data_IF_933489701792
#
_entry.id   IF_933489701792
#
_cell.length_a   1.000
_cell.length_b   1.000
_cell.length_c   1.000
_cell.angle_alpha   90.00
_cell.angle_beta   90.00
_cell.angle_gamma   90.00
#
_symmetry.space_group_name_H-M   'P 1'
#
loop_
_entity.id
_entity.type
_entity.pdbx_description
1 polymer ?
#
# COMPACT_ATOMS: atom_id res chain seq x y z
N UNK A 1 12.07 5.79 0.98
CA UNK A 1 10.59 4.39 1.41
C UNK A 1 9.63 5.29 1.89
N UNK A 2 8.32 5.40 1.16
CA UNK A 2 7.58 5.86 1.67
C UNK A 2 6.07 4.88 2.05
N UNK A 3 5.63 4.92 3.00
CA UNK A 3 4.44 4.18 3.71
C UNK A 3 2.88 5.05 3.84
N UNK A 4 2.20 4.47 3.03
CA UNK A 4 1.01 4.86 2.56
C UNK A 4 1.48 6.43 1.74
N UNK A 5 0.29 6.59 1.18
CA UNK A 5 0.11 8.16 0.35
C UNK A 5 -1.20 8.93 0.57
N UNK A 6 -1.67 8.84 1.08
CA UNK A 6 -3.43 9.74 1.71
C UNK A 6 -3.97 9.50 0.55
N UNK A 7 -4.87 10.44 1.02
CA UNK A 7 -6.42 10.57 -0.29
C UNK A 7 -6.37 11.27 -1.39
N UNK A 8 -5.83 12.32 -0.94
CA UNK A 8 -5.63 13.63 -2.32
C UNK A 8 -3.50 13.58 -2.63
N UNK A 9 -3.40 13.42 -3.74
CA UNK A 9 -2.39 13.59 -4.76
C UNK A 9 -1.95 15.25 -3.94
N UNK A 10 -2.41 16.13 -4.28
CA UNK A 10 -2.14 17.77 -4.12
C UNK A 10 -1.69 17.71 -2.62
N UNK A 11 -1.91 16.66 -1.22
CA UNK A 11 -1.38 17.39 -0.24
C UNK A 11 -0.10 16.72 0.27
N UNK A 12 0.06 15.18 -0.56
CA UNK A 12 2.03 14.82 -0.40
C UNK A 12 2.36 16.13 -1.25
N UNK A 13 2.01 16.49 -2.30
CA UNK A 13 2.99 17.59 -3.31
C UNK A 13 3.57 18.67 -2.55
N UNK A 14 2.15 19.27 -1.79
CA UNK A 14 2.68 20.34 -0.79
C UNK A 14 3.21 20.17 0.04
N UNK A 15 3.50 19.11 0.56
CA UNK A 15 4.09 18.65 1.77
C UNK A 15 5.23 18.32 1.36
N UNK A 16 5.85 17.83 0.75
CA UNK A 16 7.46 17.99 0.30
C UNK A 16 7.88 18.83 -0.38
N UNK A 17 7.31 19.63 -0.52
CA UNK A 17 7.85 20.76 -1.29
C UNK A 17 8.21 21.97 0.22
N UNK A 18 7.66 22.07 1.19
CA UNK A 18 7.35 22.59 2.46
C UNK A 18 9.05 21.96 3.43
N UNK A 19 8.35 20.15 3.14
CA UNK A 19 9.32 19.69 4.05
C UNK A 19 11.17 19.68 3.19
N UNK A 20 11.24 20.09 1.50
CA UNK A 20 12.23 19.87 0.65
C UNK A 20 12.53 18.56 0.40
N UNK A 21 11.95 17.91 0.42
CA UNK A 21 11.72 16.22 -0.15
C UNK A 21 11.83 15.62 -1.58
N UNK A 22 12.75 15.57 -2.02
CA UNK A 22 12.87 15.46 -3.16
C UNK A 22 11.99 13.53 -3.26
N UNK A 23 11.04 13.87 -3.73
CA UNK A 23 9.83 12.33 -3.91
C UNK A 23 10.63 11.75 -5.05
N UNK A 24 11.52 11.49 -6.18
CA UNK A 24 12.20 10.67 -6.86
C UNK A 24 13.17 9.94 -6.57
N UNK A 25 13.66 10.10 -5.04
CA UNK A 25 14.55 9.49 -4.22
C UNK A 25 13.56 8.33 -3.48
N UNK A 26 12.19 8.45 -3.48
CA UNK A 26 11.89 6.91 -3.25
C UNK A 26 11.67 5.75 -3.47
N UNK A 27 12.73 4.84 -3.15
CA UNK A 27 13.28 3.29 -4.44
C UNK A 27 11.85 2.65 -4.07
N UNK A 28 10.60 2.86 -3.15
CA UNK A 28 9.79 1.82 -2.74
C UNK A 28 8.79 2.54 -2.07
N UNK A 29 7.39 2.33 -2.23
CA UNK A 29 6.50 2.17 -1.79
C UNK A 29 5.71 1.18 -0.81
N UNK A 30 5.04 1.07 -0.01
CA UNK A 30 4.44 -0.03 0.90
C UNK A 30 3.06 0.74 1.20
N UNK A 31 1.93 -0.07 0.88
CA UNK A 31 0.73 0.82 1.12
C UNK A 31 0.10 -0.68 2.19
N UNK A 32 -0.16 -0.26 3.42
CA UNK A 32 -0.87 -0.91 4.56
C UNK A 32 -2.13 -1.93 3.99
N UNK A 33 -3.56 -1.30 3.17
CA UNK A 33 -4.40 -1.85 3.17
C UNK A 33 -5.31 -0.99 1.99
N UNK A 34 -6.48 -1.65 0.90
CA UNK A 34 -6.99 -0.68 -0.11
C UNK A 34 -7.89 0.33 -0.09
N UNK A 35 -8.18 0.61 0.73
CA UNK A 35 -8.75 1.99 1.02
C UNK A 35 -7.97 3.05 0.25
N UNK A 36 -8.97 4.16 0.32
CA UNK A 36 -8.55 5.02 -1.24
C UNK A 36 -7.82 6.44 -0.29
N UNK A 37 -8.05 6.40 0.65
CA UNK A 37 -6.99 7.23 1.95
C UNK A 37 -5.71 6.37 2.00
N UNK A 38 -5.46 5.34 2.02
CA UNK A 38 -4.06 5.21 1.71
C UNK A 38 -3.54 5.03 0.20
N UNK A 39 -4.10 4.70 -1.29
CA UNK A 39 -4.01 4.77 -2.09
C UNK A 39 -4.08 5.78 -3.09
N UNK A 40 -4.43 7.00 -2.78
CA UNK A 40 -5.15 8.35 -3.51
C UNK A 40 -4.07 8.64 -4.14
N UNK A 41 -2.94 8.95 -3.66
CA UNK A 41 -1.41 9.90 -3.84
C UNK A 41 -0.61 8.90 -5.05
N UNK A 42 -1.34 7.44 -5.03
CA UNK A 42 -0.38 6.98 -6.07
C UNK A 42 -0.05 7.21 -7.14
N UNK A 43 -1.12 7.99 -7.76
CA UNK A 43 -0.61 8.93 -8.96
C UNK A 43 -0.35 9.88 -9.55
N UNK A 44 0.53 10.13 -8.74
CA UNK A 44 1.71 11.62 -8.62
C UNK A 44 2.95 10.68 -8.69
N UNK A 45 2.94 9.56 -8.46
CA UNK A 45 4.20 9.00 -8.02
C UNK A 45 4.68 8.11 -10.48
N UNK A 46 3.09 8.05 -10.51
CA UNK A 46 3.39 7.39 -12.01
C UNK A 46 3.50 8.25 -12.97
N UNK A 47 3.61 9.09 -13.48
CA UNK A 47 4.32 10.41 -13.88
C UNK A 47 5.58 10.19 -13.75
N UNK A 48 6.30 10.32 -12.36
CA UNK A 48 7.70 10.96 -11.99
C UNK A 48 8.75 9.87 -11.97
N UNK A 49 8.12 8.41 -11.86
CA UNK A 49 8.78 7.24 -11.74
C UNK A 49 7.94 6.44 -11.97
N UNK A 50 7.81 5.68 -13.76
CA UNK A 50 7.66 4.74 -13.86
C UNK A 50 7.94 3.46 -13.50
N UNK A 51 7.45 2.37 -13.21
CA UNK A 51 8.03 1.05 -12.63
C UNK A 51 8.12 1.66 -11.24
N UNK A 52 7.81 2.42 -10.62
CA UNK A 52 8.60 2.28 -8.94
C UNK A 52 7.57 1.06 -8.32
N UNK A 53 8.11 0.31 -7.60
CA UNK A 53 7.95 -0.77 -7.31
C UNK A 53 7.16 -0.51 -5.66
N UNK A 54 5.53 -0.64 -5.83
CA UNK A 54 4.60 -0.82 -4.32
C UNK A 54 4.55 -2.26 -4.12
N UNK A 55 4.48 -2.32 -2.91
CA UNK A 55 4.64 -3.33 -2.02
C UNK A 55 3.01 -3.55 -1.50
N UNK A 56 1.79 -4.21 -2.00
CA UNK A 56 0.46 -4.40 -1.41
C UNK A 56 -0.25 -5.06 -0.91
N UNK A 57 -0.89 -5.61 -0.04
CA UNK A 57 -1.31 -6.54 0.50
C UNK A 57 -1.77 -7.63 -1.04
N UNK A 58 -2.27 -8.58 -0.28
CA UNK A 58 -2.96 -9.50 -1.85
C UNK A 58 -4.19 -8.89 -2.13
N UNK A 59 -4.24 -8.21 -2.82
CA UNK A 59 -5.93 -7.52 -2.84
C UNK A 59 -5.65 -7.18 -5.03
N UNK A 60 -6.50 -7.49 -5.35
CA UNK A 60 -6.58 -7.88 -6.92
C UNK A 60 -6.94 -6.69 -7.58
N UNK A 61 -7.88 -5.71 -7.00
CA UNK A 61 -8.36 -4.52 -6.99
C UNK A 61 -7.33 -3.46 -7.29
N UNK A 62 -6.87 -3.59 -5.78
CA UNK A 62 -5.66 -2.68 -5.81
C UNK A 62 -4.57 -2.81 -6.66
N UNK A 63 -3.74 -4.15 -7.06
CA UNK A 63 -2.89 -4.58 -7.88
C UNK A 63 -3.18 -3.88 -9.24
N UNK A 64 -4.53 -4.15 -9.59
CA UNK A 64 -5.15 -3.54 -10.88
C UNK A 64 -5.15 -1.90 -11.00
N UNK A 65 -4.91 -1.35 -9.72
CA UNK A 65 -4.94 -0.02 -9.20
C UNK A 65 -3.92 0.95 -9.34
N UNK A 66 -2.78 -0.24 -8.92
CA UNK A 66 -1.25 -0.16 -9.26
C UNK A 66 -0.71 0.05 -10.59
N UNK A 67 -1.15 -1.00 -10.97
CA UNK A 67 -0.58 -1.47 -12.56
C UNK A 67 -1.26 -0.35 -13.74
N UNK A 68 -2.20 -0.02 -13.35
CA UNK A 68 -2.88 0.97 -14.43
C UNK A 68 -1.91 2.35 -14.82
N UNK A 69 -1.41 2.62 -13.95
CA UNK A 69 -0.67 4.24 -14.75
C UNK A 69 0.33 3.69 -14.34
N UNK A 70 1.03 2.77 -14.50
CA UNK A 70 2.82 2.00 -15.34
C UNK A 70 3.32 1.98 -13.61
N UNK A 71 2.99 1.77 -12.46
CA UNK A 71 3.77 1.49 -11.17
C UNK A 71 3.95 -0.32 -11.07
N UNK A 72 4.45 -0.64 -10.52
CA UNK A 72 5.08 -2.12 -10.16
C UNK A 72 4.47 -2.61 -8.76
N UNK A 73 3.19 -3.26 -9.22
CA UNK A 73 2.87 -4.30 -7.69
C UNK A 73 3.67 -5.78 -7.02
N UNK A 74 3.73 -5.41 -6.38
CA UNK A 74 4.57 -6.64 -5.50
C UNK A 74 3.59 -6.79 -4.20
N UNK A 75 3.20 -7.81 -4.84
CA UNK A 75 2.08 -9.04 -3.38
C UNK A 75 2.67 -9.31 -2.46
N UNK A 76 2.38 -8.57 -1.42
CA UNK A 76 2.63 -9.33 -0.10
C UNK A 76 2.20 -10.73 0.24
N UNK A 77 2.81 -12.15 -0.09
CA UNK A 77 2.12 -13.22 0.08
C UNK A 77 2.64 -13.73 1.47
N UNK A 78 4.11 -13.66 2.00
CA UNK A 78 4.92 -13.94 2.80
C UNK A 78 5.51 -12.84 3.47
N UNK A 79 6.27 -12.85 4.42
CA UNK A 79 7.31 -11.71 4.63
C UNK A 79 8.21 -11.31 3.56
N UNK A 80 8.49 -10.21 3.64
CA UNK A 80 9.43 -9.52 2.89
C UNK A 80 10.41 -8.93 2.98
N UNK A 81 11.96 -8.63 2.81
CA UNK A 81 12.56 -7.74 3.34
C UNK A 81 12.44 -6.54 1.94
N UNK A 82 11.61 -5.50 2.21
CA UNK A 82 11.99 -4.31 1.15
C UNK A 82 13.27 -3.52 1.25
N UNK A 83 13.83 -3.13 1.91
CA UNK A 83 15.06 -2.59 1.98
C UNK A 83 15.78 -3.07 3.23
N UNK A 84 17.25 -3.15 3.31
CA UNK A 84 17.96 -3.54 4.31
C UNK A 84 17.23 -3.02 5.72
N UNK A 85 17.37 -4.55 5.90
CA UNK A 85 16.65 -3.70 8.00
C UNK A 85 15.51 -3.63 7.83
N UNK A 86 14.66 -3.72 7.10
CA UNK A 86 13.06 -3.52 7.01
C UNK A 86 12.43 -4.22 6.29
N UNK A 87 11.37 -4.96 6.89
CA UNK A 87 10.28 -6.57 6.59
C UNK A 87 8.95 -5.41 6.49
N UNK A 88 7.70 -6.32 5.90
CA UNK A 88 7.02 -6.26 5.38
C UNK A 88 6.30 -7.56 5.67
N UNK A 89 5.44 -7.78 7.05
CA UNK A 89 5.36 -9.26 7.14
C UNK A 89 4.04 -9.27 6.69
N UNK A 90 4.13 -10.82 6.52
CA UNK A 90 2.86 -11.31 6.05
C UNK A 90 1.12 -10.88 6.48
N UNK A 91 0.56 -10.72 5.69
CA UNK A 91 -0.88 -10.58 6.45
C UNK A 91 -1.00 -11.03 7.22
N UNK A 92 -1.87 -10.34 8.21
CA UNK A 92 -2.45 -10.97 9.61
C UNK A 92 -4.00 -12.08 8.67
N UNK A 93 -4.46 -12.86 8.46
CA UNK A 93 -5.75 -13.86 8.07
C UNK A 93 -6.79 -13.55 8.77
N UNK A 94 -6.56 -12.48 10.03
CA UNK A 94 -7.57 -12.10 10.94
C UNK A 94 -8.04 -11.10 10.02
N UNK A 95 -8.98 -10.91 9.09
CA UNK A 95 -10.50 -10.13 8.85
C UNK A 95 -11.72 -10.54 9.41
N UNK A 96 -12.22 -9.71 10.24
CA UNK A 96 -13.21 -10.52 10.86
C UNK A 96 -14.48 -10.62 10.65
N UNK A 97 -14.33 -10.21 9.00
CA UNK A 97 -15.38 -10.81 8.08
C UNK A 97 -15.43 -12.33 8.05
N UNK A 98 -14.32 -12.76 7.71
CA UNK A 98 -14.15 -14.23 7.50
C UNK A 98 -13.97 -15.64 8.89
N UNK A 99 -14.57 -14.37 9.87
CA UNK A 99 -14.45 -15.46 11.14
C UNK A 99 -16.55 -15.97 10.97
N UNK A 100 -15.98 -17.05 10.76
CA UNK A 100 -17.28 -18.49 10.73
C UNK A 100 -17.57 -18.51 12.28
N UNK A 101 -18.46 -17.22 12.43
CA UNK A 101 -18.51 -17.55 14.03
C UNK A 101 -19.34 -19.67 14.34
N UNK A 102 -18.54 -19.84 15.20
CA UNK A 102 -19.30 -21.32 15.25
C UNK A 102 -20.29 -21.55 15.86
N UNK A 103 -21.37 -21.78 15.17
CA UNK A 103 -22.96 -21.63 15.73
C UNK A 103 -23.46 -22.77 16.39
N UNK A 104 -22.64 -22.80 17.81
CA UNK A 104 -23.47 -23.24 18.85
C UNK A 104 -22.78 -22.78 20.37
N UNK A 105 -23.16 -20.80 19.87
CA UNK A 105 -23.34 -20.19 21.91
C UNK A 105 -24.48 -19.32 21.52
N UNK A 106 -25.33 -19.98 21.16
CA UNK A 106 -26.97 -19.26 21.37
C UNK A 106 -27.89 -19.96 21.96
N UNK A 107 -27.63 -20.82 23.18
CA UNK A 107 -29.01 -21.46 24.01
C UNK A 107 -28.28 -21.46 25.21
N UNK A 108 -28.82 -20.74 25.80
CA UNK A 108 -28.64 -20.16 27.21
C UNK A 108 -29.05 -19.03 27.31
#
# INVERSE_FOLDING_TARGET
>A
MLFDTGLDPSVPERNVEKLRIDLRKIDVIVISHPHVDHTGGLRLFSSMKPGLRVYIPPDRSLKNYVQSPGLEPIQVNSTVEVAKGIFVVKPSMDHPSRRRWPSRLARD
#
